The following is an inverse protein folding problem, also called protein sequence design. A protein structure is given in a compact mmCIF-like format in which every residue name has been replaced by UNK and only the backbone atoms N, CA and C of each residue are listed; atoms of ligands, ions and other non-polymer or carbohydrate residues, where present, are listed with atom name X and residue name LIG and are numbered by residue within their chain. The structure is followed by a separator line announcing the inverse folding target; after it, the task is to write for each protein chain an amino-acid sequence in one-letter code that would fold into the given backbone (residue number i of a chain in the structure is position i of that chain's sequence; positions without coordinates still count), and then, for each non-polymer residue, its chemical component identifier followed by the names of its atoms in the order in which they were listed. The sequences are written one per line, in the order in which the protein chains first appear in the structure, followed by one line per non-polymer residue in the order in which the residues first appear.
data_IF_052410727698
#
_entry.id   IF_052410727698
#
_cell.length_a   1.000
_cell.length_b   1.000
_cell.length_c   1.000
_cell.angle_alpha   90.00
_cell.angle_beta   90.00
_cell.angle_gamma   90.00
#
_symmetry.space_group_name_H-M   'P 1'
#
loop_
_entity.id
_entity.type
_entity.pdbx_description
1 polymer ?
#
# COMPACT_ATOMS: atom_id res chain seq x y z
N UNK A 1 -29.11 -12.31 23.91
CA UNK A 1 -28.73 -11.54 23.60
C UNK A 1 -27.73 -11.64 22.48
N UNK A 2 -28.49 -10.79 21.25
CA UNK A 2 -27.71 -11.08 19.93
C UNK A 2 -26.23 -10.37 20.11
N UNK A 3 -25.30 -10.61 19.96
CA UNK A 3 -23.84 -9.69 19.44
C UNK A 3 -24.28 -8.99 18.84
N UNK A 4 -24.50 -7.61 18.86
CA UNK A 4 -24.10 -6.61 17.66
C UNK A 4 -22.79 -7.24 16.80
N UNK A 5 -22.45 -7.05 15.52
CA UNK A 5 -21.88 -7.18 14.66
C UNK A 5 -21.18 -6.30 14.48
N UNK A 6 -19.70 -6.24 14.86
CA UNK A 6 -18.97 -5.10 14.81
C UNK A 6 -18.36 -5.29 13.42
N UNK A 7 -18.73 -3.61 12.68
CA UNK A 7 -18.89 -3.73 11.04
C UNK A 7 -17.40 -3.55 10.80
N UNK A 8 -16.71 -2.45 11.77
CA UNK A 8 -15.71 -1.91 11.64
C UNK A 8 -14.45 -3.48 11.67
N UNK A 9 -14.90 -3.87 12.46
CA UNK A 9 -13.54 -5.17 12.56
C UNK A 9 -14.22 -6.16 11.82
N UNK A 10 -14.61 -6.27 11.19
CA UNK A 10 -15.32 -6.97 10.18
C UNK A 10 -14.74 -6.67 8.70
N UNK A 11 -14.70 -5.60 8.25
CA UNK A 11 -14.69 -4.92 7.43
C UNK A 11 -12.64 -5.23 7.42
N UNK A 12 -12.18 -4.57 8.50
CA UNK A 12 -10.90 -4.17 8.40
C UNK A 12 -10.36 -5.86 8.45
N UNK A 13 -10.91 -6.72 9.04
CA UNK A 13 -10.43 -8.29 8.74
C UNK A 13 -10.40 -8.48 7.31
N UNK A 14 -11.46 -8.14 6.46
CA UNK A 14 -11.85 -8.87 4.99
C UNK A 14 -11.04 -8.22 4.14
N UNK A 15 -10.55 -6.95 4.75
CA UNK A 15 -10.35 -6.21 3.46
C UNK A 15 -8.92 -6.98 2.20
N UNK A 16 -7.95 -7.08 3.18
CA UNK A 16 -6.26 -7.75 2.24
C UNK A 16 -6.92 -9.46 2.14
N UNK A 17 -7.85 -9.76 2.76
CA UNK A 17 -8.69 -11.42 1.89
C UNK A 17 -9.29 -10.82 0.87
N UNK A 18 -9.99 -9.91 0.71
CA UNK A 18 -11.15 -9.26 -0.58
C UNK A 18 -10.25 -8.83 -1.63
N UNK A 19 -8.84 -8.20 -1.41
CA UNK A 19 -7.97 -7.32 -2.04
C UNK A 19 -7.23 -8.65 -2.94
N UNK A 20 -6.78 -9.95 -2.09
CA UNK A 20 -6.15 -10.69 -2.70
C UNK A 20 -7.22 -12.14 -3.60
N UNK A 21 -8.13 -11.95 -2.96
CA UNK A 21 -9.11 -12.98 -3.73
C UNK A 21 -9.53 -12.35 -5.29
N UNK A 22 -9.67 -11.75 -5.16
CA UNK A 22 -9.85 -10.34 -6.11
C UNK A 22 -8.64 -10.72 -7.23
N UNK A 23 -7.48 -10.40 -7.04
CA UNK A 23 -6.36 -10.54 -7.63
C UNK A 23 -6.17 -11.96 -7.98
N UNK A 24 -5.97 -13.17 -7.06
CA UNK A 24 -5.86 -14.11 -7.38
C UNK A 24 -7.38 -15.29 -8.41
N UNK A 25 -8.52 -14.55 -8.54
CA UNK A 25 -9.68 -14.83 -9.26
C UNK A 25 -8.70 -14.29 -10.94
N UNK A 26 -8.56 -13.62 -10.95
CA UNK A 26 -7.78 -12.41 -12.09
C UNK A 26 -6.56 -13.80 -12.37
N UNK A 27 -5.88 -13.36 -11.74
CA UNK A 27 -4.65 -14.71 -12.14
C UNK A 27 -5.63 -16.25 -12.53
N UNK A 28 -6.56 -16.73 -11.99
CA UNK A 28 -7.28 -17.82 -12.68
C UNK A 28 -7.52 -17.40 -13.48
N UNK A 29 -8.14 -16.12 -14.35
CA UNK A 29 -9.02 -16.30 -15.12
C UNK A 29 -8.23 -15.71 -16.58
N UNK A 30 -6.79 -15.43 -16.19
CA UNK A 30 -5.81 -15.36 -17.20
C UNK A 30 -4.97 -16.82 -17.37
N UNK A 31 -5.56 -17.87 -16.63
CA UNK A 31 -4.77 -18.83 -16.96
C UNK A 31 -3.50 -19.34 -16.05
N UNK A 32 -3.27 -18.13 -15.51
CA UNK A 32 -1.50 -18.57 -14.53
C UNK A 32 -1.76 -19.18 -13.57
N UNK A 33 -2.55 -19.68 -12.91
CA UNK A 33 -2.83 -20.67 -12.17
C UNK A 33 -3.60 -22.37 -12.82
N UNK A 34 -2.91 -23.32 -13.07
CA UNK A 34 -2.95 -24.12 -13.63
C UNK A 34 -3.01 -25.71 -12.52
N UNK A 35 -2.49 -25.49 -11.75
CA UNK A 35 -2.43 -26.83 -10.71
C UNK A 35 -3.35 -26.49 -9.45
N UNK A 36 -4.02 -27.79 -9.04
CA UNK A 36 -4.47 -27.95 -7.04
C UNK A 36 -3.54 -27.41 -6.35
N UNK A 37 -2.40 -27.84 -6.48
CA UNK A 37 -1.43 -27.29 -5.40
C UNK A 37 -1.27 -25.46 -5.29
N UNK A 38 -0.60 -24.90 -6.04
CA UNK A 38 -0.56 -23.60 -6.20
C UNK A 38 -2.01 -23.36 -6.08
N UNK A 39 -3.53 -23.48 -6.68
CA UNK A 39 -4.83 -23.21 -6.31
C UNK A 39 -4.93 -22.96 -4.31
N UNK A 40 -4.30 -24.45 -4.10
CA UNK A 40 -4.79 -24.33 -2.45
C UNK A 40 -3.77 -23.77 -1.68
N UNK A 41 -2.81 -23.65 -1.94
CA UNK A 41 -1.66 -22.72 -1.41
C UNK A 41 -1.90 -21.01 -1.00
N UNK A 42 -2.90 -20.82 -2.62
CA UNK A 42 -2.86 -19.33 -2.32
C UNK A 42 -4.20 -18.75 -1.80
N UNK A 43 -5.17 -20.03 -1.35
CA UNK A 43 -6.20 -20.01 -0.71
C UNK A 43 -5.67 -19.77 0.94
N UNK A 44 -4.56 -20.39 0.91
CA UNK A 44 -4.17 -20.52 2.46
C UNK A 44 -3.52 -18.72 2.71
N UNK A 45 -3.39 -18.23 1.93
CA UNK A 45 -3.00 -16.50 2.14
C UNK A 45 -3.78 -15.85 2.91
N UNK A 46 -5.10 -16.50 2.57
CA UNK A 46 -6.35 -15.23 3.25
C UNK A 46 -6.48 -15.78 4.48
N UNK A 47 -6.13 -16.65 5.38
CA UNK A 47 -5.82 -16.78 6.66
C UNK A 47 -4.59 -15.41 7.46
N UNK A 48 -3.70 -15.75 6.41
CA UNK A 48 -2.95 -14.70 6.93
C UNK A 48 -2.83 -13.13 6.71
N UNK A 49 -3.58 -13.19 5.41
CA UNK A 49 -4.59 -11.53 5.76
C UNK A 49 -5.80 -11.19 6.30
N UNK A 50 -5.97 -12.42 6.72
CA UNK A 50 -7.41 -12.17 7.39
C UNK A 50 -6.69 -11.85 9.07
N UNK A 51 -5.57 -12.71 9.71
CA UNK A 51 -4.89 -12.31 11.05
C UNK A 51 -4.44 -10.89 11.22
N UNK A 52 -3.30 -10.60 9.66
CA UNK A 52 -3.00 -9.11 9.93
C UNK A 52 -4.37 -8.19 9.96
N UNK A 53 -4.80 -8.49 9.17
CA UNK A 53 -6.58 -7.45 9.48
C UNK A 53 -6.59 -7.12 10.84
N UNK A 54 -6.51 -8.44 11.76
CA UNK A 54 -7.25 -8.47 12.87
C UNK A 54 -6.52 -7.50 13.75
N UNK A 55 -5.09 -7.91 13.38
CA UNK A 55 -4.16 -7.39 14.19
C UNK A 55 -4.04 -5.54 14.11
N UNK A 56 -4.59 -4.90 12.87
CA UNK A 56 -4.31 -4.17 12.46
C UNK A 56 -5.82 -2.88 13.23
N UNK A 57 -6.60 -3.99 13.02
CA UNK A 57 -8.53 -4.07 14.10
C UNK A 57 -7.79 -3.47 15.70
N UNK A 58 -7.17 -4.46 16.05
CA UNK A 58 -6.43 -4.52 17.87
C UNK A 58 -5.71 -3.34 17.77
N UNK A 59 -5.04 -2.84 17.15
CA UNK A 59 -4.38 -1.17 17.05
C UNK A 59 -4.96 -0.16 16.63
N UNK A 60 -6.12 -0.24 16.20
CA UNK A 60 -6.97 0.85 15.45
C UNK A 60 -7.31 1.47 16.98
N UNK A 61 -7.85 0.41 17.47
CA UNK A 61 -8.80 0.61 19.06
C UNK A 61 -7.78 1.22 19.96
N UNK A 62 -6.47 0.69 19.82
CA UNK A 62 -5.46 0.98 21.27
C UNK A 62 -5.34 2.25 21.06
N UNK A 63 -5.40 2.97 19.22
CA UNK A 63 -4.39 4.26 19.25
C UNK A 63 -5.44 4.79 18.12
N UNK A 64 -7.14 5.24 18.39
CA UNK A 64 -8.19 5.31 18.06
C UNK A 64 -7.95 6.95 17.59
N UNK A 65 -7.10 8.06 18.47
CA UNK A 65 -7.26 9.19 17.96
C UNK A 65 -5.55 9.23 17.32
N UNK A 66 -5.21 8.50 16.71
CA UNK A 66 -3.92 8.66 15.58
C UNK A 66 -2.59 8.27 16.50
N UNK A 67 -1.71 8.43 16.08
CA UNK A 67 -0.05 7.95 16.38
C UNK A 67 0.64 9.49 16.41
N UNK A 68 1.21 9.41 17.93
CA UNK A 68 1.69 11.07 17.95
C UNK A 68 3.51 10.99 16.71
N UNK A 69 3.84 11.96 16.38
CA UNK A 69 4.61 12.29 15.27
C UNK A 69 5.56 11.60 15.32
N UNK A 70 6.27 11.70 16.86
CA UNK A 70 8.08 10.93 17.26
C UNK A 70 7.60 9.49 16.68
N UNK A 71 6.61 9.11 17.16
CA UNK A 71 6.70 7.59 16.80
C UNK A 71 6.30 7.33 15.67
N UNK A 72 5.23 7.74 14.86
CA UNK A 72 5.03 8.14 13.72
C UNK A 72 6.54 7.85 12.71
N UNK A 73 7.49 8.78 13.03
CA UNK A 73 8.76 9.28 12.56
C UNK A 73 9.53 7.37 12.76
N UNK A 74 9.90 7.55 14.03
CA UNK A 74 9.91 5.87 14.04
C UNK A 74 9.67 4.38 13.27
N UNK A 75 8.20 4.81 12.79
CA UNK A 75 7.93 3.61 12.38
C UNK A 75 8.19 4.08 11.02
N UNK A 76 8.32 4.81 10.97
CA UNK A 76 8.64 5.71 9.14
C UNK A 76 10.47 4.72 9.11
N UNK A 77 11.16 5.31 10.12
CA UNK A 77 12.54 5.08 9.96
C UNK A 77 12.55 3.40 9.75
N UNK A 78 11.92 2.48 10.45
CA UNK A 78 11.14 1.06 10.47
C UNK A 78 11.78 0.40 8.92
N UNK A 79 10.47 1.14 8.72
CA UNK A 79 9.65 1.13 7.33
C UNK A 79 10.82 1.23 6.43
N UNK A 80 11.50 2.06 6.22
CA UNK A 80 12.35 2.01 5.51
C UNK A 80 13.76 1.25 5.31
N UNK A 81 14.38 1.26 6.49
CA UNK A 81 15.38 0.07 7.03
C UNK A 81 15.46 -1.30 6.49
N UNK A 82 13.61 -1.68 6.82
CA UNK A 82 13.32 -2.71 6.36
C UNK A 82 13.28 -3.37 4.58
N UNK A 83 12.91 -2.07 3.98
CA UNK A 83 12.99 -2.64 2.59
C UNK A 83 14.20 -1.81 1.74
N UNK A 84 14.79 -1.04 2.36
CA UNK A 84 15.77 -0.51 1.40
C UNK A 84 17.23 -1.22 2.24
N UNK A 85 17.20 -1.32 3.69
CA UNK A 85 18.24 -2.35 4.53
C UNK A 85 18.31 -3.60 3.10
N UNK A 86 17.09 -4.12 3.35
CA UNK A 86 17.14 -5.70 2.98
C UNK A 86 17.63 -5.79 1.52
N UNK A 87 17.22 -4.83 0.95
CA UNK A 87 17.41 -4.36 -0.38
C UNK A 87 19.08 -4.13 -0.99
N UNK A 88 19.82 -3.63 0.18
CA UNK A 88 21.20 -3.61 0.22
C UNK A 88 22.12 -4.71 0.66
N UNK A 89 21.61 -5.44 1.56
CA UNK A 89 22.35 -6.83 1.77
C UNK A 89 22.09 -7.65 0.59
N UNK A 90 20.48 -7.82 -0.25
CA UNK A 90 20.63 -8.66 -0.67
C UNK A 90 21.45 -8.56 -2.14
N UNK A 91 21.39 -7.07 -2.84
CA UNK A 91 22.58 -6.59 -3.57
C UNK A 91 23.52 -7.15 -3.35
N UNK A 92 24.32 -6.68 -2.32
CA UNK A 92 25.84 -7.49 -2.45
C UNK A 92 26.20 -8.97 -2.13
N UNK A 93 25.01 -9.24 -1.84
CA UNK A 93 25.42 -10.85 -1.30
C UNK A 93 25.09 -12.02 -1.71
N UNK A 94 23.33 -11.55 -1.60
CA UNK A 94 22.30 -12.65 -2.04
C UNK A 94 22.00 -12.53 -3.33
N UNK A 95 22.46 -11.64 -4.49
CA UNK A 95 21.72 -11.34 -5.81
C UNK A 95 21.38 -12.37 -6.63
N UNK A 96 22.47 -13.16 -7.01
CA UNK A 96 22.59 -14.24 -7.60
C UNK A 96 22.13 -16.12 -6.77
N UNK A 97 21.43 -15.49 -5.73
CA UNK A 97 20.73 -16.78 -4.41
C UNK A 97 19.48 -17.02 -5.05
N UNK A 98 19.21 -18.10 -5.55
CA UNK A 98 17.55 -18.26 -5.55
C UNK A 98 17.42 -19.18 -4.66
N UNK A 99 16.28 -19.98 -3.86
CA UNK A 99 15.88 -21.33 -3.15
C UNK A 99 14.53 -20.96 -2.82
N UNK A 100 13.78 -22.07 -2.86
CA UNK A 100 12.28 -22.43 -2.47
C UNK A 100 12.25 -22.75 -1.09
N UNK A 101 11.29 -21.80 -0.37
CA UNK A 101 11.11 -21.95 1.20
C UNK A 101 10.13 -22.96 1.42
N UNK A 102 8.92 -23.00 -0.24
CA UNK A 102 7.39 -23.30 0.20
C UNK A 102 7.93 -24.16 -1.07
N UNK A 103 8.17 -25.54 -1.82
CA UNK A 103 8.74 -26.05 -3.11
C UNK A 103 7.29 -25.47 -4.23
N UNK A 104 7.66 -24.80 -5.20
CA UNK A 104 6.89 -24.60 -6.45
C UNK A 104 5.89 -22.84 -5.65
N UNK A 105 6.33 -22.60 -4.59
CA UNK A 105 4.62 -21.80 -3.66
C UNK A 105 5.47 -20.37 -3.26
N UNK A 106 6.21 -20.60 -2.66
CA UNK A 106 7.45 -19.17 -1.76
C UNK A 106 8.98 -19.89 -1.77
N UNK A 107 9.85 -18.99 -2.71
CA UNK A 107 10.84 -18.79 -2.99
C UNK A 107 11.71 -17.29 -2.68
N UNK A 108 12.74 -17.35 -2.46
CA UNK A 108 13.30 -16.40 -2.42
C UNK A 108 14.05 -16.39 -4.02
N UNK A 109 14.14 -15.08 -4.65
CA UNK A 109 14.14 -14.85 -6.24
C UNK A 109 14.10 -13.44 -6.46
N UNK A 110 15.54 -13.16 -6.10
CA UNK A 110 15.85 -11.52 -6.51
C UNK A 110 15.64 -11.30 -7.85
N UNK A 111 15.62 -10.31 -8.38
CA UNK A 111 15.58 -9.80 -9.94
C UNK A 111 15.23 -8.24 -9.82
N UNK A 112 15.78 -7.98 -10.99
CA UNK A 112 16.02 -6.71 -11.23
C UNK A 112 14.43 -6.13 -12.06
N UNK A 113 13.45 -5.61 -11.82
CA UNK A 113 12.15 -5.56 -12.03
C UNK A 113 12.11 -4.17 -12.99
N UNK A 114 12.81 -4.38 -14.10
CA UNK A 114 12.78 -2.88 -14.87
C UNK A 114 11.54 -2.20 -15.10
N UNK A 115 10.33 -2.78 -15.40
CA UNK A 115 9.20 -2.22 -15.88
C UNK A 115 8.85 -1.19 -15.02
N UNK A 116 9.23 -1.07 -14.07
CA UNK A 116 8.98 0.43 -12.92
C UNK A 116 7.66 0.14 -12.53
N UNK A 117 6.71 -0.52 -13.10
CA UNK A 117 5.19 -0.56 -12.78
C UNK A 117 4.95 -1.53 -12.90
N UNK A 118 4.10 -2.24 -12.15
CA UNK A 118 3.24 -3.31 -12.03
C UNK A 118 2.43 -3.60 -13.53
N UNK A 119 1.28 -2.25 -12.93
CA UNK A 119 0.11 -1.91 -13.67
C UNK A 119 0.51 -1.73 -15.30
N UNK A 120 1.65 -1.03 -15.11
CA UNK A 120 2.24 -0.31 -16.91
C UNK A 120 2.77 -1.68 -17.65
N UNK A 121 3.40 -2.41 -16.90
CA UNK A 121 3.68 -3.86 -17.53
C UNK A 121 2.59 -5.33 -17.64
N UNK A 122 1.99 -5.15 -16.91
CA UNK A 122 0.73 -5.91 -17.04
C UNK A 122 -0.49 -5.42 -18.11
N UNK A 123 -1.01 -4.53 -18.39
CA UNK A 123 -1.71 -3.48 -18.62
C UNK A 123 -1.11 -2.85 -20.52
N UNK A 124 0.23 -3.04 -20.50
CA UNK A 124 0.74 -2.72 -22.01
C UNK A 124 0.57 -1.19 -21.93
N UNK A 125 0.09 -0.17 -21.04
CA UNK A 125 -0.16 1.21 -20.79
C UNK A 125 0.86 2.00 -21.58
N UNK A 126 2.49 1.48 -21.68
CA UNK A 126 3.07 2.16 -22.42
C UNK A 126 3.89 3.60 -21.69
N UNK A 127 3.62 3.49 -20.48
CA UNK A 127 4.34 4.38 -19.67
C UNK A 127 5.74 4.44 -20.05
N UNK A 128 6.42 5.63 -20.18
CA UNK A 128 7.77 5.23 -19.73
C UNK A 128 8.24 5.59 -18.61
N UNK A 129 9.67 5.05 -18.40
CA UNK A 129 10.73 4.82 -17.16
C UNK A 129 10.45 6.32 -16.49
N UNK A 130 10.79 7.15 -17.42
CA UNK A 130 11.42 8.79 -16.70
C UNK A 130 9.74 9.59 -15.94
N UNK A 131 8.85 8.88 -17.00
CA UNK A 131 7.79 9.32 -16.66
C UNK A 131 6.80 9.19 -15.17
N UNK A 132 7.24 7.81 -15.22
CA UNK A 132 6.60 6.59 -14.03
C UNK A 132 8.03 7.17 -12.58
N UNK A 133 8.83 7.87 -13.04
CA UNK A 133 9.64 9.08 -12.02
C UNK A 133 9.07 9.77 -11.63
N UNK A 134 8.60 10.83 -12.69
CA UNK A 134 8.00 12.68 -12.46
C UNK A 134 6.64 11.61 -11.69
N UNK A 135 5.63 10.99 -12.35
CA UNK A 135 4.40 10.40 -11.24
C UNK A 135 5.12 10.36 -9.97
N UNK A 136 5.75 9.90 -9.61
CA UNK A 136 5.97 8.91 -8.25
C UNK A 136 6.55 10.15 -7.26
N UNK A 137 7.52 11.46 -7.82
CA UNK A 137 7.53 12.43 -6.98
C UNK A 137 6.57 13.31 -7.27
N UNK A 138 5.39 13.63 -8.00
CA UNK A 138 4.78 14.10 -7.91
C UNK A 138 3.71 13.68 -7.19
N UNK A 139 3.15 12.34 -6.65
CA UNK A 139 2.49 11.44 -5.83
C UNK A 139 3.09 11.56 -4.22
N UNK A 140 4.37 11.82 -4.10
CA UNK A 140 4.99 11.97 -3.03
C UNK A 140 4.86 13.67 -2.18
N UNK A 141 4.60 14.62 -3.07
CA UNK A 141 4.36 15.65 -2.98
C UNK A 141 2.72 15.72 -2.37
N UNK A 142 1.87 15.34 -3.27
CA UNK A 142 0.61 15.11 -3.07
C UNK A 142 0.27 14.85 -1.90
N UNK A 143 1.29 13.30 -1.78
CA UNK A 143 0.93 13.29 -0.06
C UNK A 143 0.56 13.57 1.04
N UNK A 144 1.58 14.05 0.77
CA UNK A 144 2.45 15.49 1.82
C UNK A 144 1.44 15.99 2.15
N UNK A 145 0.73 16.91 0.85
CA UNK A 145 0.28 18.18 1.32
C UNK A 145 -1.38 17.47 1.33
N UNK A 146 -2.37 16.57 1.02
CA UNK A 146 -2.98 15.94 0.98
C UNK A 146 -3.00 15.29 2.81
N UNK A 147 -1.71 15.22 3.41
CA UNK A 147 -1.90 14.53 5.12
C UNK A 147 -2.29 15.99 5.97
N UNK A 148 -1.02 16.92 5.41
CA UNK A 148 -1.26 18.30 5.68
C UNK A 148 -2.04 18.90 6.36
N UNK A 149 -2.78 18.84 5.02
CA UNK A 149 -4.58 19.23 4.66
C UNK A 149 -5.68 18.87 5.39
N UNK A 150 -5.32 17.17 5.90
CA UNK A 150 -6.34 16.65 6.48
C UNK A 150 -6.04 16.84 7.98
N UNK A 151 -4.87 16.55 8.56
CA UNK A 151 -4.41 17.24 9.81
C UNK A 151 -5.23 18.86 10.24
N UNK A 152 -4.74 20.26 9.18
CA UNK A 152 -5.63 20.95 9.28
C UNK A 152 -6.90 21.34 9.58
N UNK A 153 -7.40 20.01 9.29
CA UNK A 153 -9.14 19.97 9.47
C UNK A 153 -8.95 19.34 10.97
N UNK A 154 -7.98 19.05 11.48
CA UNK A 154 -8.39 18.09 12.95
C UNK A 154 -8.99 16.89 12.83
N UNK A 155 -9.01 16.23 11.54
CA UNK A 155 -9.61 15.00 10.87
C UNK A 155 -8.39 13.47 12.04
N UNK A 156 -7.23 13.82 12.28
CA UNK A 156 -6.07 12.87 12.60
C UNK A 156 -6.54 11.58 13.75
N UNK A 157 -7.02 10.30 13.11
CA UNK A 157 -6.91 9.72 13.97
C UNK A 157 -5.89 7.92 13.26
N UNK A 158 -5.76 7.17 13.49
CA UNK A 158 -5.16 6.10 13.12
C UNK A 158 -4.91 5.84 12.19
N UNK A 159 -6.10 5.67 11.36
CA UNK A 159 -6.44 5.40 9.62
C UNK A 159 -5.87 6.29 8.89
N UNK A 160 -5.99 7.52 8.79
CA UNK A 160 -5.31 8.53 8.42
C UNK A 160 -3.88 8.49 8.42
N UNK A 161 -3.28 8.28 9.64
CA UNK A 161 -2.04 8.48 9.90
C UNK A 161 -1.57 7.30 8.93
N UNK A 162 -1.33 6.26 9.36
CA UNK A 162 -0.84 4.64 9.06
C UNK A 162 -1.55 4.39 7.49
N UNK A 163 -2.06 5.30 6.76
CA UNK A 163 -2.67 5.28 5.27
C UNK A 163 -1.71 6.05 4.97
N UNK A 164 -1.24 7.45 5.64
CA UNK A 164 0.07 8.19 4.66
C UNK A 164 1.40 7.46 5.06
N UNK A 165 1.43 7.07 6.29
CA UNK A 165 2.41 6.79 6.33
C UNK A 165 3.16 5.10 5.30
N UNK A 166 2.19 4.52 5.61
CA UNK A 166 2.26 3.12 4.47
C UNK A 166 2.57 3.56 3.34
N UNK A 167 1.51 4.62 2.60
CA UNK A 167 1.62 4.98 1.02
C UNK A 167 3.10 5.81 0.96
N UNK A 168 3.16 6.73 1.77
CA UNK A 168 4.38 7.58 1.39
C UNK A 168 5.42 6.40 1.34
N UNK A 169 5.79 5.61 2.24
CA UNK A 169 7.43 4.94 2.49
C UNK A 169 7.08 4.01 1.31
N UNK A 170 6.04 3.26 0.95
CA UNK A 170 6.00 2.70 -0.25
C UNK A 170 6.45 3.15 -1.39
N UNK A 171 5.90 4.50 -1.76
CA UNK A 171 6.20 5.30 -3.21
C UNK A 171 7.73 5.96 -2.68
N UNK A 172 7.77 6.16 -1.35
CA UNK A 172 9.68 7.04 -1.09
C UNK A 172 10.30 5.54 -1.49
N UNK A 173 10.22 4.43 -1.24
CA UNK A 173 11.02 3.15 -1.38
C UNK A 173 10.71 3.08 -3.07
N UNK A 174 9.66 3.00 -3.59
CA UNK A 174 9.75 3.08 -5.14
C UNK A 174 10.43 3.61 -5.91
N UNK A 175 10.62 5.35 -5.47
CA UNK A 175 11.24 5.94 -6.14
C UNK A 175 13.07 5.81 -5.88
N UNK A 176 13.29 5.43 -4.87
CA UNK A 176 14.84 5.35 -4.29
C UNK A 176 15.06 3.89 -5.21
N UNK A 177 14.36 3.06 -5.65
CA UNK A 177 14.36 2.23 -6.15
C UNK A 177 14.80 2.58 -8.02
N UNK A 178 13.86 3.23 -8.30
CA UNK A 178 14.13 3.99 -9.64
C UNK A 178 15.02 4.26 -10.22
N UNK A 179 15.79 5.11 -9.19
CA UNK A 179 16.65 6.44 -9.15
C UNK A 179 18.17 5.37 -8.89
N UNK A 180 18.11 4.24 -8.36
CA UNK A 180 18.93 3.69 -8.07
C UNK A 180 19.57 2.06 -8.69
N UNK A 181 18.53 1.49 -8.89
CA UNK A 181 18.34 -0.05 -9.44
C UNK A 181 18.41 0.22 -11.01
N UNK A 182 17.53 1.45 -11.37
CA UNK A 182 17.37 1.17 -12.63
C UNK A 182 15.98 0.26 -13.24
N UNK A 183 15.07 0.03 -11.85
CA UNK A 183 14.05 -1.36 -11.76
C UNK A 183 13.38 -1.26 -10.14
N UNK A 184 13.11 -1.99 -9.69
CA UNK A 184 12.78 -2.53 -8.70
C UNK A 184 13.27 -4.01 -8.35
N UNK A 185 14.24 -3.91 -6.86
CA UNK A 185 14.84 -5.16 -6.78
C UNK A 185 14.19 -5.95 -6.08
N UNK A 186 13.01 -6.77 -6.42
CA UNK A 186 12.14 -7.81 -6.00
C UNK A 186 12.35 -9.14 -5.49
N UNK A 187 12.23 -9.59 -4.28
CA UNK A 187 12.87 -10.90 -4.24
C UNK A 187 11.82 -12.10 -3.44
N UNK A 188 10.53 -11.54 -3.16
CA UNK A 188 9.63 -12.77 -2.86
C UNK A 188 8.80 -13.59 -3.43
N UNK A 189 9.02 -14.37 -4.29
CA UNK A 189 8.60 -15.02 -5.42
C UNK A 189 7.36 -15.76 -4.68
N UNK A 190 5.99 -15.73 -5.68
CA UNK A 190 4.75 -16.10 -5.28
C UNK A 190 4.20 -17.06 -6.27
N UNK A 191 4.74 -18.31 -6.18
CA UNK A 191 4.44 -19.22 -7.11
C UNK A 191 4.89 -18.75 -8.48
N UNK A 192 4.44 -19.06 -9.95
CA UNK A 192 4.47 -17.94 -11.09
C UNK A 192 3.73 -17.08 -11.12
N UNK A 193 3.19 -16.24 -10.06
CA UNK A 193 2.17 -15.35 -10.23
C UNK A 193 2.94 -14.30 -10.27
N UNK A 194 3.99 -13.99 -9.57
CA UNK A 194 5.24 -12.58 -9.22
C UNK A 194 5.87 -12.76 -8.53
N UNK A 195 7.06 -12.08 -8.53
CA UNK A 195 7.81 -11.88 -7.33
C UNK A 195 7.91 -10.11 -6.74
N UNK A 196 7.64 -9.96 -5.58
CA UNK A 196 7.34 -8.61 -4.84
C UNK A 196 8.26 -8.63 -4.51
N UNK A 197 8.14 -7.20 -3.29
CA UNK A 197 9.59 -6.77 -2.94
C UNK A 197 8.34 -6.43 -1.22
N UNK A 198 8.99 -5.75 -0.14
CA UNK A 198 8.66 -5.15 0.94
C UNK A 198 7.92 -3.72 0.30
N UNK A 199 8.14 -3.33 -0.19
CA UNK A 199 7.54 -1.69 -0.07
C UNK A 199 6.09 -2.32 -1.05
N UNK A 200 6.38 -3.51 -1.72
CA UNK A 200 4.59 -3.84 -2.28
C UNK A 200 3.72 -4.06 -1.29
N UNK A 201 4.57 -4.84 -0.30
CA UNK A 201 2.85 -4.47 0.84
C UNK A 201 3.44 -3.86 1.77
N UNK A 202 4.11 -2.90 1.65
CA UNK A 202 3.66 -1.65 2.31
C UNK A 202 2.24 -0.63 1.03
N UNK A 203 2.35 -1.01 -0.41
CA UNK A 203 1.35 -0.20 0.10
C UNK A 203 -0.07 -0.61 -0.58
N UNK A 204 -0.07 -2.04 -0.43
CA UNK A 204 -1.15 -3.21 0.09
C UNK A 204 -1.64 -2.36 1.05
N UNK A 205 -1.35 -2.48 1.84
CA UNK A 205 -1.64 -2.29 3.72
C UNK A 205 -2.28 -0.85 3.68
N UNK A 206 -1.27 0.31 2.69
CA UNK A 206 -2.00 1.43 2.74
C UNK A 206 -2.99 1.70 1.83
N UNK A 207 -3.44 1.02 0.96
CA UNK A 207 -4.80 0.82 0.60
C UNK A 207 -5.68 0.55 1.59
N UNK A 208 -5.37 -0.66 2.07
CA UNK A 208 -6.21 -0.76 3.38
C UNK A 208 -6.44 0.13 4.32
N UNK A 209 -5.79 0.95 4.76
CA UNK A 209 -5.84 1.82 5.77
C UNK A 209 -6.06 3.21 4.92
N UNK A 210 -6.57 3.67 3.67
CA UNK A 210 -6.86 4.12 2.94
C UNK A 210 -8.53 4.09 3.00
N UNK A 211 -8.64 2.56 2.38
CA UNK A 211 -10.05 2.07 2.89
C UNK A 211 -11.13 2.56 4.13
N UNK A 212 -10.22 2.29 4.90
CA UNK A 212 -11.08 2.30 6.41
C UNK A 212 -10.93 3.93 6.75
N UNK A 213 -10.06 4.64 6.54
CA UNK A 213 -9.87 6.24 6.74
C UNK A 213 -11.43 6.91 5.92
N UNK A 214 -11.38 6.55 4.68
CA UNK A 214 -12.96 7.03 4.07
C UNK A 214 -14.10 6.78 4.43
N UNK A 215 -14.12 5.01 5.01
CA UNK A 215 -15.42 4.46 5.73
C UNK A 215 -15.39 5.05 7.03
N UNK A 216 -14.34 5.27 8.04
CA UNK A 216 -14.53 5.88 9.03
C UNK A 216 -14.26 7.55 9.37
N UNK A 217 -14.60 8.21 7.94
CA UNK A 217 -14.74 9.88 7.91
C UNK A 217 -16.41 9.53 7.25
N UNK A 218 -17.23 8.64 7.03
CA UNK A 218 -18.47 9.16 7.07
C UNK A 218 -18.47 8.83 5.42
N UNK A 219 -17.54 9.17 4.71
CA UNK A 219 -17.57 9.40 3.24
C UNK A 219 -18.18 8.13 2.10
N UNK A 220 -18.60 6.88 3.12
CA UNK A 220 -19.19 6.03 2.46
C UNK A 220 -20.80 5.72 2.83
N UNK A 221 -20.94 6.95 3.46
CA UNK A 221 -22.55 6.79 3.80
C UNK A 221 -23.40 7.78 2.99
N UNK A 222 -24.56 7.41 3.25
CA UNK A 222 -25.65 8.25 1.84
C UNK A 222 -26.01 9.51 2.94
N UNK A 223 -25.70 9.74 4.09
CA UNK A 223 -25.48 11.23 4.33
C UNK A 223 -25.05 12.25 3.91
N UNK A 224 -23.94 11.72 3.12
CA UNK A 224 -22.40 12.66 2.70
C UNK A 224 -22.76 12.95 1.12
N UNK A 225 -23.54 12.70 0.54
CA UNK A 225 -23.91 12.64 -1.06
C UNK A 225 -23.41 13.94 -1.54
N UNK A 226 -22.25 14.56 -1.99
CA UNK A 226 -21.65 15.70 -2.55
C UNK A 226 -22.04 15.75 -3.81
N UNK A 227 -22.42 17.09 -4.26
CA UNK A 227 -22.45 17.40 -5.49
C UNK A 227 -21.41 17.82 -6.77
N UNK A 228 -21.18 17.43 -7.50
CA UNK A 228 -19.93 18.07 -8.57
C UNK A 228 -19.46 18.92 -7.96
N UNK A 229 -20.16 19.98 -8.06
CA UNK A 229 -20.09 21.91 -7.79
C UNK A 229 -19.07 21.50 -5.97
N UNK A 230 -19.61 21.19 -5.32
CA UNK A 230 -19.18 20.72 -3.83
C UNK A 230 -17.77 19.63 -4.10
N UNK A 231 -17.53 19.03 -4.52
CA UNK A 231 -16.38 18.20 -4.80
C UNK A 231 -15.04 19.63 -5.59
N UNK A 232 -15.84 20.51 -6.48
CA UNK A 232 -15.22 21.50 -6.87
C UNK A 232 -14.20 22.38 -6.24
N UNK A 233 -15.44 22.93 -5.26
CA UNK A 233 -14.91 23.72 -4.24
C UNK A 233 -14.34 23.12 -3.20
N UNK A 234 -14.16 21.74 -3.01
CA UNK A 234 -13.34 20.88 -1.91
C UNK A 234 -11.87 21.14 -2.47
N UNK A 235 -11.49 21.00 -3.93
CA UNK A 235 -10.50 21.04 -4.16
C UNK A 235 -9.74 22.06 -4.50
N UNK A 236 -10.86 23.14 -4.62
CA UNK A 236 -10.31 24.47 -4.71
C UNK A 236 -9.67 25.07 -3.55
N UNK A 237 -10.62 24.56 -2.42
CA UNK A 237 -10.06 24.91 -0.75
C UNK A 237 -8.97 24.24 -0.62
N UNK A 238 -8.84 23.09 -1.02
CA UNK A 238 -7.44 22.27 -0.96
C UNK A 238 -5.99 23.20 -2.11
N UNK A 239 -5.87 23.14 -2.68
CA UNK A 239 -5.44 23.96 -3.66
C UNK A 239 -5.18 25.60 -3.23
N UNK A 240 -6.20 26.03 -2.53
CA UNK A 240 -6.02 27.74 -1.58
C UNK A 240 -4.98 27.56 -0.17
N UNK A 241 -5.36 26.44 -0.01
CA UNK A 241 -4.47 25.92 1.42
C UNK A 241 -2.70 25.78 1.14
N UNK A 242 -2.92 24.97 0.12
CA UNK A 242 -1.60 24.97 -0.24
C UNK A 242 -0.86 26.41 -0.87
N UNK A 243 -1.79 26.83 -1.56
CA UNK A 243 -0.79 28.28 -2.25
C UNK A 243 -0.73 29.47 -1.12
N UNK A 244 -1.77 29.47 0.16
CA UNK A 244 -1.18 30.06 1.37
C UNK A 244 0.41 30.37 1.86
N UNK A 245 0.28 28.75 2.05
CA UNK A 245 1.62 28.08 2.89
C UNK A 245 3.18 28.55 1.73
N UNK A 246 3.23 29.27 0.28
CA UNK A 246 4.04 28.97 -0.66
C UNK A 246 3.90 30.57 -0.67
N UNK A 247 3.16 31.25 -0.42
CA UNK A 247 2.83 32.29 -0.03
C UNK A 247 3.10 33.57 0.73
N UNK A 248 3.16 32.72 2.13
CA UNK A 248 3.63 33.06 3.12
C UNK A 248 5.44 33.04 3.69
N UNK A 249 5.82 34.11 2.56
CA UNK A 249 7.16 34.30 2.95
C UNK A 249 6.88 35.62 3.06
#
# INVERSE_FOLDING_TARGET
MRRKINHEKLLTISLLPAMWLIYFLFEIITGRVKDSYTFILNLSLIFVFAFTGWIIYYFSQKYSKGINSKRLFFIFFILMLLDQGIKIIIKFFFFEKYFEIIPNFLSFNPIINSDGSWLNARFGAGVSFPLLIIINILALIIFIEVYRYFLSKGTKNFWSDLCFLFIFCGALCSLIDKVFYGGSLDFIGISNLFVADIKDIYINIGILFFIMCVYTSGYLSDEEDTSLKEDIDGIKRFLSFIKKDLFKI
#
